data_IF_594895585166
#
_entry.id   IF_594895585166
#
_cell.length_a   1.000
_cell.length_b   1.000
_cell.length_c   1.000
_cell.angle_alpha   90.00
_cell.angle_beta   90.00
_cell.angle_gamma   90.00
#
_symmetry.space_group_name_H-M   'P 1'
#
loop_
_entity.id
_entity.type
_entity.pdbx_description
1 polymer ?
#
# COMPACT_ATOMS: atom_id res chain seq x y z
N UNK A 1 -18.04 3.98 -10.52
CA UNK A 1 -16.75 3.90 -10.70
C UNK A 1 -16.09 5.18 -9.71
N UNK A 2 -14.50 4.30 -9.01
CA UNK A 2 -14.29 4.37 -7.77
C UNK A 2 -13.39 5.93 -8.18
N UNK A 3 -13.64 7.09 -8.36
CA UNK A 3 -13.11 8.24 -8.34
C UNK A 3 -12.18 8.47 -7.59
N UNK A 4 -10.75 7.64 -7.42
CA UNK A 4 -9.85 8.27 -6.89
C UNK A 4 -9.10 9.55 -7.44
N UNK A 5 -9.82 10.61 -6.91
CA UNK A 5 -9.04 11.75 -8.07
C UNK A 5 -7.70 11.62 -8.43
N UNK A 6 -7.93 11.66 -9.76
CA UNK A 6 -6.17 11.35 -10.17
C UNK A 6 -5.08 12.14 -10.01
N UNK A 7 -5.76 13.61 -9.74
CA UNK A 7 -4.42 14.31 -9.10
C UNK A 7 -4.25 14.17 -7.78
N UNK A 8 -4.70 13.48 -6.91
CA UNK A 8 -4.22 13.49 -5.17
C UNK A 8 -3.66 11.53 -5.63
N UNK A 9 -3.50 10.66 -6.63
CA UNK A 9 -2.80 9.57 -7.09
C UNK A 9 -1.64 10.34 -7.33
N UNK A 10 -1.21 10.76 -8.60
CA UNK A 10 -0.14 11.30 -9.21
C UNK A 10 0.18 12.29 -7.79
N UNK A 11 -0.34 12.68 -7.07
CA UNK A 11 0.83 13.86 -5.87
C UNK A 11 1.26 13.08 -5.14
N UNK A 12 0.64 11.48 -4.89
CA UNK A 12 0.84 11.01 -4.20
C UNK A 12 2.34 10.05 -4.66
N UNK A 13 1.94 9.31 -5.65
CA UNK A 13 2.96 8.87 -6.24
C UNK A 13 4.29 9.78 -6.57
N UNK A 14 4.24 10.91 -6.52
CA UNK A 14 5.17 12.16 -6.62
C UNK A 14 5.64 11.82 -5.12
N UNK A 15 5.14 12.07 -4.62
CA UNK A 15 5.65 12.05 -3.02
C UNK A 15 6.67 10.69 -2.11
N UNK A 16 6.05 9.68 -2.96
CA UNK A 16 6.64 8.25 -2.68
C UNK A 16 7.68 7.93 -3.27
N UNK A 17 7.92 8.58 -4.56
CA UNK A 17 9.14 8.55 -5.82
C UNK A 17 9.88 9.58 -4.92
N UNK A 18 9.80 10.66 -4.39
CA UNK A 18 10.71 11.65 -3.64
C UNK A 18 11.28 11.06 -2.21
N UNK A 19 10.14 10.80 -1.39
CA UNK A 19 10.87 9.46 -0.02
C UNK A 19 10.44 8.62 -0.01
N UNK A 20 10.72 7.78 -0.43
CA UNK A 20 10.18 6.11 0.05
C UNK A 20 9.62 6.05 1.32
N UNK A 21 10.84 6.21 2.24
CA UNK A 21 10.69 5.96 3.58
C UNK A 21 9.84 6.85 4.48
N UNK A 22 8.82 7.65 3.96
CA UNK A 22 8.20 8.50 4.30
C UNK A 22 6.74 8.09 5.32
N UNK A 23 6.97 6.56 4.87
CA UNK A 23 5.94 5.74 5.63
C UNK A 23 6.31 5.08 7.02
N UNK A 24 6.12 4.79 8.03
CA UNK A 24 5.83 3.54 8.95
C UNK A 24 6.19 2.38 8.38
N UNK A 25 7.27 1.41 8.92
CA UNK A 25 7.27 0.02 8.78
C UNK A 25 6.32 -1.18 9.84
N UNK A 26 5.73 -1.58 9.00
CA UNK A 26 4.76 -1.96 9.32
C UNK A 26 5.45 -3.25 10.59
N UNK A 27 5.19 -3.24 11.57
CA UNK A 27 5.90 -4.65 12.76
C UNK A 27 5.25 -6.00 12.06
N UNK A 28 6.43 -6.96 12.42
CA UNK A 28 6.02 -7.84 11.81
C UNK A 28 6.01 -8.41 10.49
N UNK A 29 6.81 -6.89 9.74
CA UNK A 29 6.92 -7.57 7.78
C UNK A 29 7.57 -6.31 7.31
N UNK A 30 9.56 -6.25 7.66
CA UNK A 30 10.31 -5.43 7.18
C UNK A 30 9.98 -4.60 5.78
N UNK A 31 9.99 -5.47 4.80
CA UNK A 31 9.67 -4.99 3.57
C UNK A 31 8.07 -4.29 3.12
N UNK A 32 7.34 -3.76 4.62
CA UNK A 32 6.32 -3.53 4.46
C UNK A 32 6.09 -2.56 5.12
N UNK A 33 5.75 -0.88 4.48
CA UNK A 33 5.64 0.15 4.97
C UNK A 33 3.91 0.79 4.79
N UNK A 34 3.54 1.31 5.83
CA UNK A 34 1.96 1.85 5.38
C UNK A 34 2.20 3.44 5.69
N UNK A 35 1.50 4.45 5.28
CA UNK A 35 1.87 5.50 5.50
C UNK A 35 0.07 5.89 5.70
N UNK A 36 -0.30 7.04 6.26
CA UNK A 36 -1.82 8.05 6.04
C UNK A 36 -1.22 8.98 5.30
N UNK A 37 -1.97 9.38 4.29
CA UNK A 37 -2.19 10.34 3.29
C UNK A 37 -3.36 10.74 2.89
N UNK A 38 -4.12 12.21 3.31
CA UNK A 38 -5.66 12.76 2.60
C UNK A 38 -6.30 11.31 2.82
N UNK A 39 -6.56 11.46 4.35
CA UNK A 39 -7.57 9.94 5.03
C UNK A 39 -7.48 8.75 4.51
N UNK A 40 -6.67 8.40 3.39
CA UNK A 40 -6.01 7.19 3.11
C UNK A 40 -5.28 6.41 3.46
N UNK A 41 -5.25 5.38 4.07
CA UNK A 41 -3.80 4.29 4.49
C UNK A 41 -3.45 4.10 3.18
N UNK A 42 -1.90 3.88 2.70
CA UNK A 42 -1.26 3.31 1.83
C UNK A 42 -0.38 2.21 2.50
N UNK A 43 -0.76 0.97 1.96
CA UNK A 43 0.55 -0.28 2.07
C UNK A 43 1.09 -0.06 0.94
N UNK A 44 2.66 0.01 1.16
CA UNK A 44 3.56 -0.38 -0.08
C UNK A 44 4.65 -1.17 0.19
N UNK A 45 5.57 -1.68 -0.75
CA UNK A 45 6.56 -2.30 -0.30
C UNK A 45 7.93 -1.86 -1.16
N UNK A 46 9.52 -1.93 -0.55
CA UNK A 46 10.06 -1.31 -1.09
C UNK A 46 11.43 -2.12 -1.67
N UNK A 47 11.84 -2.13 -2.20
CA UNK A 47 12.93 -2.87 -2.62
C UNK A 47 14.06 -2.77 -1.66
N UNK A 48 14.80 -3.63 -1.58
CA UNK A 48 16.05 -3.61 -0.98
C UNK A 48 17.05 -2.11 -1.06
N UNK A 49 17.36 -2.00 -2.23
CA UNK A 49 17.77 -0.54 -2.80
C UNK A 49 16.83 0.14 -3.18
N UNK A 50 15.89 0.46 -2.69
CA UNK A 50 15.47 1.55 -2.79
C UNK A 50 14.37 2.42 -3.97
N UNK A 51 14.79 1.42 -5.13
CA UNK A 51 15.20 1.90 -6.61
C UNK A 51 13.65 1.59 -7.10
N UNK A 52 12.55 0.61 -5.83
CA UNK A 52 11.23 0.21 -6.92
C UNK A 52 10.47 -0.32 -5.94
N UNK A 53 9.14 0.91 -6.09
CA UNK A 53 8.46 0.89 -5.08
C UNK A 53 7.01 0.04 -5.65
N UNK A 54 6.11 -0.74 -4.73
CA UNK A 54 5.36 -1.47 -4.87
C UNK A 54 4.14 -1.09 -3.97
N UNK A 55 3.32 -0.79 -4.73
CA UNK A 55 1.97 0.05 -4.15
C UNK A 55 0.84 -1.36 -3.97
N UNK A 56 0.36 -1.72 -2.61
CA UNK A 56 -0.04 -3.43 -2.47
C UNK A 56 -1.24 -2.73 -1.75
N UNK A 57 -2.02 -1.31 -1.13
CA UNK A 57 -3.03 -1.50 -1.05
C UNK A 57 -3.66 0.20 -0.84
N UNK A 58 -4.29 0.45 -1.15
CA UNK A 58 -5.09 1.90 -0.86
C UNK A 58 -6.60 1.86 -0.24
N UNK A 59 -6.23 2.41 0.83
CA UNK A 59 -7.79 2.29 2.04
C UNK A 59 -8.22 3.48 2.86
N UNK A 60 -9.65 3.70 2.68
CA UNK A 60 -9.67 4.78 3.82
C UNK A 60 -9.19 4.88 4.99
N UNK A 61 -8.69 5.29 5.59
CA UNK A 61 -8.31 4.90 6.89
C UNK A 61 -9.43 5.38 8.03
N UNK A 62 -10.64 5.90 7.47
CA UNK A 62 -12.12 5.13 8.01
C UNK A 62 -12.74 4.72 7.30
N UNK A 63 -12.40 2.85 7.04
CA UNK A 63 -13.37 2.01 6.15
C UNK A 63 -14.50 1.99 7.21
N UNK A 64 -15.94 1.71 6.38
CA UNK A 64 -17.08 1.29 7.49
C UNK A 64 -16.25 -0.10 7.90
N UNK A 65 -16.49 -1.01 8.78
CA UNK A 65 -16.49 -2.26 9.29
C UNK A 65 -16.36 -3.03 8.89
N UNK A 66 -16.02 -3.64 7.76
CA UNK A 66 -16.35 -4.54 6.58
C UNK A 66 -15.70 -5.99 7.93
N UNK A 67 -16.54 -6.80 7.79
CA UNK A 67 -16.48 -8.35 8.34
C UNK A 67 -14.74 -8.40 8.25
N UNK A 68 -14.24 -8.51 9.63
CA UNK A 68 -12.50 -8.94 9.77
C UNK A 68 -11.95 -10.47 8.38
N UNK A 69 -12.86 -11.45 8.34
CA UNK A 69 -13.13 -12.14 7.23
C UNK A 69 -12.44 -12.17 5.92
N UNK A 70 -13.48 -10.95 4.98
CA UNK A 70 -13.53 -10.54 4.05
C UNK A 70 -12.27 -9.54 3.60
N UNK A 71 -11.89 -9.00 4.98
CA UNK A 71 -10.46 -8.08 4.73
C UNK A 71 -9.40 -9.11 4.86
N UNK A 72 -9.05 -10.61 5.28
CA UNK A 72 -8.20 -11.29 5.46
C UNK A 72 -7.65 -11.82 4.49
N UNK A 73 -8.90 -12.55 3.63
CA UNK A 73 -8.97 -13.48 1.91
C UNK A 73 -8.69 -12.26 1.27
N UNK A 74 -8.95 -10.86 1.16
CA UNK A 74 -8.34 -10.37 0.59
C UNK A 74 -6.73 -9.85 0.33
N UNK A 75 -6.30 -10.06 2.27
CA UNK A 75 -5.03 -9.57 1.72
C UNK A 75 -4.16 -10.96 1.64
N UNK A 76 -4.19 -11.90 1.80
CA UNK A 76 -3.88 -13.62 1.22
C UNK A 76 -3.50 -12.91 -0.18
N UNK A 77 -4.43 -13.09 -1.30
CA UNK A 77 -4.86 -12.99 -2.81
C UNK A 77 -4.01 -11.80 -2.75
N UNK A 78 -3.36 -10.63 -2.31
CA UNK A 78 -2.53 -9.50 -2.76
C UNK A 78 -1.14 -9.89 -2.24
N UNK A 79 -1.07 -10.67 -1.36
CA UNK A 79 0.29 -11.32 -0.82
C UNK A 79 0.61 -12.30 -1.98
N UNK A 80 -0.05 -13.16 -2.93
CA UNK A 80 0.36 -14.00 -3.57
C UNK A 80 0.03 -13.40 -5.18
N UNK A 81 -0.37 -12.52 -5.34
CA UNK A 81 -0.27 -11.40 -6.75
C UNK A 81 1.16 -11.11 -6.54
N UNK A 82 2.16 -10.61 -5.60
CA UNK A 82 3.02 -9.79 -5.22
C UNK A 82 3.96 -11.12 -5.55
N UNK A 83 3.81 -12.11 -4.86
CA UNK A 83 5.22 -13.19 -4.90
C UNK A 83 5.01 -13.76 -5.88
N UNK A 84 3.87 -13.60 -7.22
CA UNK A 84 3.91 -14.11 -8.57
C UNK A 84 4.59 -12.95 -9.39
N UNK A 85 4.88 -11.71 -8.92
CA UNK A 85 5.15 -10.67 -9.74
C UNK A 85 6.59 -10.70 -8.94
N UNK A 86 7.14 -11.16 -8.35
CA UNK A 86 8.68 -11.41 -7.95
C UNK A 86 9.15 -12.68 -8.10
N UNK A 87 8.95 -13.61 -8.98
CA UNK A 87 9.04 -14.75 -9.10
C UNK A 87 9.27 -15.75 -7.34
N UNK A 88 8.29 -15.68 -6.73
CA UNK A 88 8.80 -16.37 -5.25
C UNK A 88 7.55 -17.38 -5.24
#
# INVERSE_FOLDING_TARGET
MYGVNAEKHEALLRLLKGDPVVGRQRPGSPSLWDWEFSGNRITYALSDDCSRLVLLRLTPAEAPKASRLLQIMKLIRTINEIKRLFGL
#
